data_IF_699335463455
#
_entry.id   IF_699335463455
#
_cell.length_a   1.000
_cell.length_b   1.000
_cell.length_c   1.000
_cell.angle_alpha   90.00
_cell.angle_beta   90.00
_cell.angle_gamma   90.00
#
_symmetry.space_group_name_H-M   'P 1'
#
loop_
_entity.id
_entity.type
_entity.pdbx_description
1 polymer ?
#
# COMPACT_ATOMS: atom_id res chain seq x y z
N UNK A 1 -9.48 11.14 30.53
CA UNK A 1 -10.08 10.01 30.48
C UNK A 1 -10.08 8.73 31.33
N UNK A 2 -10.73 8.58 31.78
CA UNK A 2 -11.16 7.05 32.22
C UNK A 2 -9.49 5.67 31.34
N UNK A 3 -9.07 5.04 31.22
CA UNK A 3 -8.42 3.92 31.12
C UNK A 3 -10.07 3.08 31.03
N UNK A 4 -10.16 3.05 29.82
CA UNK A 4 -11.18 1.68 29.53
C UNK A 4 -10.23 -0.31 29.74
N UNK A 5 -10.39 -0.84 30.78
CA UNK A 5 -9.92 -2.00 31.32
C UNK A 5 -10.90 -3.26 30.12
N UNK A 6 -12.61 -2.78 30.22
CA UNK A 6 -12.84 -4.40 29.94
C UNK A 6 -12.94 -4.43 28.53
N UNK A 7 -12.27 -5.78 28.22
CA UNK A 7 -12.31 -5.74 26.89
C UNK A 7 -13.73 -5.78 26.10
N UNK A 8 -14.48 -6.32 26.11
CA UNK A 8 -15.73 -5.97 25.59
C UNK A 8 -15.88 -4.67 25.22
N UNK A 9 -15.53 -3.28 25.88
CA UNK A 9 -15.65 -1.99 25.70
C UNK A 9 -14.64 -1.44 24.61
N UNK A 10 -13.28 -2.41 24.72
CA UNK A 10 -12.23 -2.04 23.51
C UNK A 10 -12.69 -1.99 22.48
N UNK A 11 -13.18 -3.51 22.51
CA UNK A 11 -13.83 -4.33 20.94
C UNK A 11 -14.70 -3.34 20.18
N UNK A 12 -15.81 -3.29 21.09
CA UNK A 12 -16.89 -2.15 20.74
C UNK A 12 -16.24 -0.65 20.04
N UNK A 13 -14.92 -0.22 20.90
CA UNK A 13 -14.56 1.07 20.55
C UNK A 13 -13.48 0.92 19.02
N UNK A 14 -13.25 -0.04 18.88
CA UNK A 14 -12.03 -0.75 18.00
C UNK A 14 -13.64 -0.95 16.46
N UNK A 15 -14.47 -1.37 16.74
CA UNK A 15 -15.45 -1.19 15.87
C UNK A 15 -16.28 0.42 15.49
N UNK A 16 -16.33 1.12 16.48
CA UNK A 16 -16.53 2.71 16.31
C UNK A 16 -15.39 3.06 15.30
N UNK A 17 -14.40 2.87 16.22
CA UNK A 17 -13.00 3.45 15.47
C UNK A 17 -12.97 3.15 13.87
N UNK A 18 -13.79 1.95 13.29
CA UNK A 18 -13.53 1.18 12.28
C UNK A 18 -14.44 2.20 11.35
N UNK A 19 -15.64 2.20 11.99
CA UNK A 19 -16.74 2.91 10.80
C UNK A 19 -17.04 4.36 10.76
N UNK A 20 -15.69 5.17 11.90
CA UNK A 20 -15.57 6.23 11.22
C UNK A 20 -14.56 6.65 10.68
N UNK A 21 -13.76 6.02 10.50
CA UNK A 21 -12.57 5.47 9.54
C UNK A 21 -13.44 4.98 8.44
N UNK A 22 -14.45 4.38 7.75
CA UNK A 22 -15.14 4.28 6.75
C UNK A 22 -15.62 5.42 6.52
N UNK A 23 -16.43 5.73 6.75
CA UNK A 23 -16.82 7.23 7.03
C UNK A 23 -16.59 8.36 6.36
N UNK A 24 -14.84 8.47 7.33
CA UNK A 24 -13.50 9.68 6.53
C UNK A 24 -13.46 8.98 5.27
N UNK A 25 -13.01 7.90 4.86
CA UNK A 25 -12.57 8.13 3.82
C UNK A 25 -13.24 7.87 2.28
N UNK A 26 -15.01 7.88 3.13
CA UNK A 26 -15.79 7.94 1.87
C UNK A 26 -15.69 9.49 1.47
N UNK A 27 -16.00 10.20 2.30
CA UNK A 27 -15.78 11.71 2.75
C UNK A 27 -14.32 12.39 1.85
N UNK A 28 -13.39 11.90 2.26
CA UNK A 28 -12.32 12.35 1.50
C UNK A 28 -12.48 11.48 -0.17
N UNK A 29 -12.62 10.27 -0.37
CA UNK A 29 -13.25 10.28 -1.77
C UNK A 29 -14.23 11.06 -2.15
N UNK A 30 -15.34 11.32 -1.60
CA UNK A 30 -16.23 12.21 -2.19
C UNK A 30 -15.52 13.69 -2.82
N UNK A 31 -15.33 14.23 -2.06
CA UNK A 31 -14.12 15.54 -1.98
C UNK A 31 -13.25 15.45 -2.89
N UNK A 32 -12.66 14.68 -2.85
CA UNK A 32 -11.21 14.35 -4.10
C UNK A 32 -11.91 14.10 -5.39
N UNK A 33 -12.72 13.11 -5.46
CA UNK A 33 -13.74 12.57 -6.79
C UNK A 33 -14.40 14.42 -7.22
N UNK A 34 -15.14 15.14 -6.29
CA UNK A 34 -15.60 16.35 -6.53
C UNK A 34 -14.46 17.03 -7.48
N UNK A 35 -13.38 17.05 -7.07
CA UNK A 35 -12.62 18.28 -7.56
C UNK A 35 -11.95 17.53 -9.22
N UNK A 36 -11.89 16.21 -8.81
CA UNK A 36 -11.52 15.48 -10.31
C UNK A 36 -12.47 15.45 -11.40
N UNK A 37 -13.85 15.93 -11.13
CA UNK A 37 -14.97 16.50 -12.05
C UNK A 37 -15.04 17.49 -12.39
N UNK A 38 -14.30 18.67 -11.57
CA UNK A 38 -14.32 19.53 -11.97
C UNK A 38 -13.03 20.09 -12.74
N UNK A 39 -11.78 20.13 -12.25
CA UNK A 39 -10.51 20.22 -12.21
C UNK A 39 -9.51 19.18 -13.00
N UNK A 40 -9.84 17.78 -13.05
CA UNK A 40 -9.31 16.80 -13.60
C UNK A 40 -8.03 16.13 -12.72
N UNK A 41 -7.22 15.41 -12.99
CA UNK A 41 -6.24 15.14 -12.27
C UNK A 41 -5.27 16.09 -11.31
N UNK A 42 -5.08 17.26 -12.16
CA UNK A 42 -4.23 18.36 -11.63
C UNK A 42 -4.97 18.83 -10.41
N UNK A 43 -6.36 19.49 -10.50
CA UNK A 43 -7.33 19.79 -9.31
C UNK A 43 -7.61 18.92 -8.59
N UNK A 44 -7.63 17.63 -8.38
CA UNK A 44 -7.18 16.72 -7.51
C UNK A 44 -6.02 16.45 -6.79
N UNK A 45 -4.58 17.13 -7.73
CA UNK A 45 -4.09 17.05 -6.93
C UNK A 45 -2.92 17.87 -6.08
N UNK A 46 -4.03 19.40 -6.55
CA UNK A 46 -3.14 20.43 -6.27
C UNK A 46 -4.11 20.72 -4.62
N UNK A 47 -4.88 19.61 -4.51
CA UNK A 47 -5.99 19.73 -3.33
C UNK A 47 -5.27 18.80 -1.86
N UNK A 48 -4.60 19.52 -1.03
CA UNK A 48 -3.93 19.12 0.12
C UNK A 48 -4.48 17.92 0.74
N UNK A 49 -5.66 17.51 0.91
CA UNK A 49 -6.74 16.57 1.04
C UNK A 49 -5.92 15.32 0.42
N UNK A 50 -5.46 15.46 -0.83
CA UNK A 50 -5.51 14.63 -1.72
C UNK A 50 -3.63 13.76 -0.80
N UNK A 51 -2.92 14.94 -0.82
CA UNK A 51 -1.78 14.55 -0.30
C UNK A 51 -1.55 13.88 1.06
N UNK A 52 -2.91 14.00 1.53
CA UNK A 52 -3.20 13.40 3.47
C UNK A 52 -3.30 12.22 2.79
N UNK A 53 -4.65 11.97 2.38
CA UNK A 53 -5.11 10.77 2.11
C UNK A 53 -4.23 9.84 1.51
N UNK A 54 -2.99 10.22 0.03
CA UNK A 54 -2.00 9.39 -0.03
C UNK A 54 -1.10 8.71 1.23
N UNK A 55 -0.80 9.64 2.21
CA UNK A 55 0.48 9.21 3.05
C UNK A 55 -0.72 8.45 3.93
N UNK A 56 -1.72 8.55 4.12
CA UNK A 56 -1.86 8.03 5.23
C UNK A 56 -2.60 6.39 5.39
N UNK A 57 -3.18 6.63 3.40
CA UNK A 57 -3.14 5.13 2.83
C UNK A 57 -1.74 4.05 2.57
N UNK A 58 -0.47 4.68 2.70
CA UNK A 58 0.88 3.95 2.58
C UNK A 58 0.88 3.88 4.15
N UNK A 59 1.12 4.60 5.26
CA UNK A 59 1.16 3.94 6.17
C UNK A 59 0.00 3.13 6.92
N UNK A 60 -1.46 3.13 6.52
CA UNK A 60 -2.51 2.06 6.82
C UNK A 60 -1.68 0.39 5.91
N UNK A 61 -1.42 0.82 4.54
CA UNK A 61 -0.86 -0.36 3.73
C UNK A 61 0.14 -1.24 4.36
N UNK A 62 1.52 -0.42 5.02
CA UNK A 62 2.54 -0.99 5.44
C UNK A 62 1.83 -1.81 7.22
N UNK A 63 1.06 -1.06 7.62
CA UNK A 63 0.39 -1.69 9.10
C UNK A 63 -0.70 -2.92 8.74
N UNK A 64 -1.08 -2.65 7.92
CA UNK A 64 -2.25 -3.96 7.47
C UNK A 64 -0.75 -5.00 6.79
N UNK A 65 0.03 -5.17 6.37
CA UNK A 65 0.62 -5.57 6.17
C UNK A 65 1.83 -5.93 7.04
N UNK A 66 2.12 -6.09 8.15
CA UNK A 66 2.46 -6.51 9.14
C UNK A 66 1.72 -7.29 10.12
N UNK A 67 0.41 -6.91 10.05
CA UNK A 67 -0.67 -7.52 10.70
C UNK A 67 -1.33 -8.77 9.86
N UNK A 68 -0.87 -8.78 8.28
CA UNK A 68 -0.98 -10.09 7.19
C UNK A 68 -0.03 -11.48 7.85
N UNK A 69 1.23 -10.66 7.58
CA UNK A 69 2.15 -11.56 7.79
C UNK A 69 1.93 -12.33 9.32
N UNK A 70 1.79 -11.83 10.13
CA UNK A 70 1.58 -12.31 11.20
C UNK A 70 0.36 -13.35 11.27
N UNK A 71 -0.10 -13.63 10.55
CA UNK A 71 -1.47 -13.81 10.66
C UNK A 71 -1.77 -15.19 9.81
N UNK A 72 -0.72 -15.22 9.00
CA UNK A 72 -0.12 -16.33 7.83
C UNK A 72 0.15 -17.58 8.73
N UNK A 73 -1.02 -18.77 8.61
CA UNK A 73 -1.25 -19.89 9.24
C UNK A 73 -0.08 -20.89 8.85
N UNK A 74 0.38 -20.58 7.91
CA UNK A 74 1.68 -21.65 7.16
C UNK A 74 3.14 -20.48 7.01
N UNK A 75 4.11 -21.31 7.52
CA UNK A 75 5.42 -20.62 7.12
C UNK A 75 5.66 -20.84 5.32
N UNK A 76 5.28 -19.78 4.94
CA UNK A 76 5.51 -19.82 3.66
C UNK A 76 7.08 -19.39 3.50
N UNK A 77 7.53 -20.46 2.61
CA UNK A 77 9.10 -20.38 2.84
C UNK A 77 9.90 -18.85 2.40
N UNK A 78 10.27 -18.22 2.82
CA UNK A 78 9.97 -16.52 2.68
C UNK A 78 11.07 -16.13 1.27
N UNK A 79 11.91 -17.21 0.86
CA UNK A 79 12.93 -17.24 -0.58
C UNK A 79 11.51 -17.23 -1.53
N UNK A 80 10.86 -18.33 -1.98
CA UNK A 80 10.15 -18.66 -2.74
C UNK A 80 9.09 -17.35 -3.10
N UNK A 81 8.47 -17.02 -1.81
CA UNK A 81 7.17 -15.99 -1.72
C UNK A 81 8.27 -14.56 -2.12
N UNK A 82 8.93 -14.22 -2.08
CA UNK A 82 10.41 -13.33 -1.78
C UNK A 82 10.27 -13.27 -3.76
N UNK A 83 10.47 -14.60 -4.77
CA UNK A 83 10.96 -14.61 -5.98
C UNK A 83 9.75 -14.50 -6.64
N UNK A 84 8.51 -14.84 -6.32
CA UNK A 84 7.15 -14.67 -7.24
C UNK A 84 7.01 -13.44 -7.30
N UNK A 85 6.73 -12.76 -5.47
CA UNK A 85 6.62 -11.34 -5.79
C UNK A 85 7.78 -10.39 -6.54
N UNK A 86 8.68 -10.74 -6.56
CA UNK A 86 9.75 -9.91 -7.54
C UNK A 86 9.44 -10.16 -9.57
N UNK A 87 9.25 -11.79 -9.46
CA UNK A 87 8.99 -11.48 -10.61
C UNK A 87 7.19 -11.12 -11.66
N UNK A 88 6.82 -11.46 -10.71
CA UNK A 88 5.64 -10.30 -10.74
C UNK A 88 5.62 -8.72 -10.88
N UNK A 89 6.10 -8.42 -9.86
CA UNK A 89 6.44 -6.77 -10.16
C UNK A 89 7.03 -6.49 -11.40
N UNK A 90 8.40 -7.57 -11.52
CA UNK A 90 9.04 -7.10 -12.95
C UNK A 90 8.36 -7.03 -13.86
N UNK A 91 7.44 -8.07 -14.19
CA UNK A 91 6.05 -8.05 -15.57
C UNK A 91 5.30 -7.29 -15.73
N UNK A 92 5.01 -6.47 -14.51
CA UNK A 92 3.79 -5.54 -14.25
C UNK A 92 5.07 -4.03 -14.59
N UNK A 93 5.86 -3.93 -14.18
CA UNK A 93 6.95 -2.76 -14.78
C UNK A 93 7.37 -2.99 -16.38
N UNK A 94 7.70 -4.53 -17.02
CA UNK A 94 7.73 -4.56 -18.71
C UNK A 94 6.33 -3.89 -18.84
N UNK A 95 5.48 -4.17 -18.60
CA UNK A 95 4.36 -3.94 -19.44
C UNK A 95 3.71 -2.64 -19.15
N UNK A 96 4.10 -1.92 -18.31
CA UNK A 96 3.81 0.00 -18.31
C UNK A 96 4.73 0.22 -18.98
N UNK A 97 6.05 0.27 -19.22
CA UNK A 97 7.23 0.64 -19.89
C UNK A 97 6.78 0.81 -21.05
N UNK A 98 6.12 -0.70 -21.47
CA UNK A 98 5.67 -0.77 -23.32
C UNK A 98 4.81 -0.21 -23.39
N UNK A 99 3.52 -0.24 -22.61
CA UNK A 99 2.55 0.92 -22.84
C UNK A 99 2.81 2.15 -22.91
N UNK A 100 3.60 2.55 -21.73
CA UNK A 100 3.77 4.36 -22.04
C UNK A 100 4.77 4.22 -23.33
N UNK A 101 5.79 3.55 -23.66
CA UNK A 101 6.34 3.59 -24.73
C UNK A 101 5.91 3.64 -26.11
N UNK A 102 4.79 3.00 -26.42
CA UNK A 102 3.83 3.32 -27.36
C UNK A 102 3.08 4.38 -27.73
N UNK A 103 2.97 5.43 -26.23
CA UNK A 103 1.92 6.53 -26.24
C UNK A 103 2.69 7.85 -27.28
N UNK A 104 1.62 8.25 -27.97
CA UNK A 104 2.60 9.42 -29.13
C UNK A 104 2.94 10.67 -28.74
N UNK A 105 2.59 10.51 -26.80
CA UNK A 105 3.64 12.04 -26.05
C UNK A 105 4.70 11.59 -25.44
N UNK A 106 4.87 10.84 -25.49
CA UNK A 106 6.26 10.17 -24.75
C UNK A 106 7.01 9.52 -25.47
N UNK A 107 8.65 9.40 -25.20
CA UNK A 107 9.73 8.81 -26.33
C UNK A 107 10.13 7.41 -25.22
N UNK A 108 10.87 7.01 -26.25
CA UNK A 108 10.97 5.62 -25.19
C UNK A 108 12.07 6.15 -23.92
N UNK A 109 12.61 7.35 -23.80
CA UNK A 109 13.49 7.07 -22.65
C UNK A 109 12.35 7.75 -21.31
N UNK A 110 10.78 8.27 -21.70
CA UNK A 110 9.93 8.36 -20.69
C UNK A 110 9.87 7.31 -20.25
N UNK A 111 9.00 6.26 -20.95
CA UNK A 111 8.67 4.76 -20.35
C UNK A 111 9.89 4.44 -20.03
N UNK A 112 11.10 4.08 -19.81
CA UNK A 112 12.23 3.59 -19.09
C UNK A 112 12.41 4.50 -17.99
N UNK A 113 12.34 5.58 -17.62
CA UNK A 113 12.04 6.61 -16.57
C UNK A 113 11.01 6.38 -15.43
N UNK A 114 9.99 6.27 -15.83
CA UNK A 114 8.71 5.65 -15.61
C UNK A 114 8.88 4.28 -14.75
N UNK A 115 9.23 3.20 -15.69
CA UNK A 115 9.88 2.10 -15.11
C UNK A 115 10.61 1.65 -14.28
N UNK A 116 11.53 2.65 -14.04
CA UNK A 116 12.82 2.39 -13.05
C UNK A 116 12.39 3.09 -11.81
N UNK A 117 11.17 3.88 -11.86
CA UNK A 117 10.79 4.90 -10.39
C UNK A 117 9.51 3.42 -10.03
N UNK A 118 9.17 3.06 -11.04
CA UNK A 118 7.85 1.85 -10.31
C UNK A 118 8.56 0.55 -10.08
N UNK A 119 10.31 0.26 -10.62
CA UNK A 119 10.60 -1.08 -9.88
C UNK A 119 11.12 -0.40 -8.58
N UNK A 120 11.36 0.85 -8.34
CA UNK A 120 12.25 1.17 -7.14
C UNK A 120 10.50 1.35 -5.94
N UNK A 121 10.12 1.94 -6.32
CA UNK A 121 8.81 1.83 -5.19
C UNK A 121 7.96 0.68 -5.51
N UNK A 122 8.01 -0.55 -6.08
CA UNK A 122 7.75 -1.81 -5.69
C UNK A 122 8.55 -2.45 -5.19
N UNK A 123 9.75 -1.98 -5.16
CA UNK A 123 11.07 -3.02 -4.22
C UNK A 123 10.78 -2.60 -2.72
N UNK A 124 10.51 -1.48 -2.53
CA UNK A 124 10.67 -1.54 -1.06
C UNK A 124 9.56 -1.80 -0.12
N UNK A 125 7.99 -1.80 -0.89
CA UNK A 125 7.66 -3.00 0.19
C UNK A 125 7.94 -4.41 0.02
N UNK A 126 7.94 -4.77 -0.86
CA UNK A 126 8.24 -6.51 -1.29
C UNK A 126 9.92 -6.49 -0.12
N UNK A 127 10.95 -5.72 0.07
CA UNK A 127 11.62 -5.99 0.55
C UNK A 127 11.59 -5.90 2.03
N UNK A 128 10.47 -5.07 2.48
CA UNK A 128 9.60 -5.07 3.88
C UNK A 128 8.77 -6.20 4.56
N UNK A 129 7.93 -6.78 3.22
CA UNK A 129 7.61 -8.10 3.52
C UNK A 129 8.82 -9.14 3.87
N UNK A 130 9.85 -9.30 3.09
CA UNK A 130 10.87 -10.17 3.22
C UNK A 130 11.73 -10.30 4.47
N UNK A 131 11.86 -8.73 5.02
CA UNK A 131 12.04 -8.62 6.46
C UNK A 131 11.79 -9.60 7.46
N UNK A 132 10.30 -8.85 7.03
CA UNK A 132 9.15 -9.50 8.44
C UNK A 132 8.79 -10.91 8.31
N UNK A 133 9.24 -11.91 7.20
CA UNK A 133 9.01 -13.07 7.25
C UNK A 133 10.31 -13.57 7.70
N UNK A 134 11.15 -13.24 7.40
CA UNK A 134 12.44 -13.72 7.52
C UNK A 134 12.50 -13.35 9.30
N UNK A 135 12.21 -12.61 10.06
CA UNK A 135 11.75 -12.37 11.23
C UNK A 135 11.52 -13.34 12.32
N UNK A 136 10.08 -13.52 11.64
CA UNK A 136 9.27 -14.78 11.69
C UNK A 136 10.17 -16.00 12.07
N UNK A 137 10.79 -16.28 11.28
CA UNK A 137 11.04 -17.99 10.32
C UNK A 137 12.17 -18.25 11.89
N UNK A 138 13.22 -16.76 12.21
CA UNK A 138 14.07 -16.99 13.15
C UNK A 138 13.29 -16.98 14.59
N UNK A 139 12.14 -16.13 15.13
CA UNK A 139 11.35 -16.57 15.76
C UNK A 139 10.89 -17.63 16.40
N UNK A 140 10.65 -18.78 15.57
CA UNK A 140 10.25 -19.84 15.42
C UNK A 140 11.08 -20.51 15.63
N UNK A 141 12.64 -20.50 14.82
CA UNK A 141 13.60 -21.80 14.83
C UNK A 141 14.29 -21.77 16.79
N UNK A 142 14.24 -20.20 17.69
CA UNK A 142 14.53 -19.75 18.75
C UNK A 142 13.76 -20.47 19.68
N UNK A 143 12.63 -20.92 19.50
CA UNK A 143 11.48 -21.93 20.40
C UNK A 143 11.24 -23.18 20.40
#
# INVERSE_FOLDING_TARGET
>A
MKKITDERLILRNLQNIKIAYIVQTIGVLCILGYEFFKGGLEGMRENPLWMVFMLTSVVSGYLSMSVSVEHEKELKNSKKSFIVSLIVLTVIVVAVTYLTSITPNSGWIDGLLIGVILFICGFIPMYYVYRLRAKQEQDLEDE
#
